data_IF_035834187709
#
_entry.id   IF_035834187709
#
_cell.length_a   1.000
_cell.length_b   1.000
_cell.length_c   1.000
_cell.angle_alpha   90.00
_cell.angle_beta   90.00
_cell.angle_gamma   90.00
#
_symmetry.space_group_name_H-M   'P 1'
#
loop_
_entity.id
_entity.type
_entity.pdbx_description
1 polymer ?
#
# COMPACT_ATOMS: atom_id res chain seq x y z
N UNK A 1 -33.75 25.70 10.05
CA UNK A 1 -32.96 24.83 8.91
C UNK A 1 -32.97 23.26 10.28
N UNK A 2 -33.28 22.59 8.93
CA UNK A 2 -33.23 21.03 9.75
C UNK A 2 -32.03 20.60 10.07
N UNK A 3 -31.71 19.79 11.31
CA UNK A 3 -29.92 19.74 11.48
C UNK A 3 -30.34 18.23 11.56
N UNK A 4 -29.19 17.44 11.57
CA UNK A 4 -29.12 16.06 11.59
C UNK A 4 -27.58 15.85 12.46
N UNK A 5 -27.52 14.68 12.72
CA UNK A 5 -26.35 14.14 14.05
C UNK A 5 -25.56 12.86 13.05
N UNK A 6 -24.47 13.04 12.49
CA UNK A 6 -23.92 12.14 12.27
C UNK A 6 -23.42 11.06 13.47
N UNK A 7 -23.51 10.02 12.78
CA UNK A 7 -23.42 8.48 13.11
C UNK A 7 -21.89 8.26 13.34
N UNK A 8 -20.96 9.19 12.59
CA UNK A 8 -19.28 9.00 12.79
C UNK A 8 -18.77 9.94 13.97
N UNK A 9 -19.07 11.32 13.33
CA UNK A 9 -18.32 12.44 14.16
C UNK A 9 -18.96 12.91 15.27
N UNK A 10 -20.44 12.65 15.11
CA UNK A 10 -21.30 13.23 16.30
C UNK A 10 -21.59 14.55 16.22
N UNK A 11 -21.57 15.30 15.15
CA UNK A 11 -21.68 16.49 14.78
C UNK A 11 -23.06 16.68 14.46
N UNK A 12 -23.92 17.93 15.27
CA UNK A 12 -25.34 18.49 14.36
C UNK A 12 -24.81 19.61 13.09
N UNK A 13 -25.17 18.83 12.14
CA UNK A 13 -24.86 19.92 10.60
C UNK A 13 -26.15 19.85 9.85
N UNK A 14 -26.18 20.28 9.07
CA UNK A 14 -27.34 21.15 7.94
C UNK A 14 -27.49 19.78 7.21
N UNK A 15 -29.02 18.97 6.90
CA UNK A 15 -29.17 17.98 6.18
C UNK A 15 -28.54 17.84 4.46
N UNK A 16 -28.49 19.18 4.41
CA UNK A 16 -27.83 18.91 2.33
C UNK A 16 -26.23 18.13 2.69
N UNK A 17 -25.98 18.21 4.11
CA UNK A 17 -24.51 17.46 4.18
C UNK A 17 -24.24 16.32 4.17
N UNK A 18 -25.79 15.31 4.05
CA UNK A 18 -25.95 14.09 4.27
C UNK A 18 -26.41 13.39 2.91
N UNK A 19 -25.75 12.64 2.05
CA UNK A 19 -25.71 12.61 1.04
C UNK A 19 -25.94 11.08 0.90
N UNK A 20 -27.06 10.15 -0.12
CA UNK A 20 -26.67 9.26 -0.66
C UNK A 20 -25.16 9.14 -0.88
N UNK A 21 -24.94 7.81 -0.02
CA UNK A 21 -23.13 7.57 -0.47
C UNK A 21 -23.01 6.67 -1.76
N UNK A 22 -23.56 6.01 -2.06
CA UNK A 22 -23.88 5.50 -3.42
C UNK A 22 -25.04 4.93 -3.69
N UNK A 23 -25.87 4.82 -5.25
CA UNK A 23 -26.84 4.52 -5.80
C UNK A 23 -27.49 3.05 -5.37
N UNK A 24 -26.29 2.12 -4.76
CA UNK A 24 -26.71 0.69 -4.20
C UNK A 24 -26.80 0.58 -2.69
N UNK A 25 -26.90 2.06 -1.85
CA UNK A 25 -27.40 1.86 -0.58
C UNK A 25 -29.05 1.98 -0.12
N UNK A 26 -29.44 1.12 0.48
CA UNK A 26 -30.79 1.41 1.30
C UNK A 26 -30.75 1.45 2.78
N UNK A 27 -30.35 2.11 3.15
CA UNK A 27 -29.97 2.56 4.51
C UNK A 27 -30.40 4.46 4.47
N UNK A 28 -30.47 4.85 5.83
CA UNK A 28 -30.75 6.07 6.10
C UNK A 28 -29.27 7.36 5.96
N UNK A 29 -29.77 8.16 5.46
CA UNK A 29 -28.52 9.24 5.41
C UNK A 29 -28.01 10.05 6.48
N UNK A 30 -27.40 8.69 7.38
CA UNK A 30 -26.90 8.67 8.69
C UNK A 30 -25.41 9.29 8.60
N UNK A 31 -24.55 9.14 7.76
CA UNK A 31 -23.21 10.02 7.66
C UNK A 31 -23.00 10.99 6.48
N UNK A 32 -22.76 11.99 7.31
CA UNK A 32 -22.14 13.22 6.58
C UNK A 32 -21.05 13.08 5.39
N UNK A 33 -20.76 14.21 4.27
CA UNK A 33 -20.09 14.20 3.43
C UNK A 33 -19.04 14.35 4.05
N UNK A 34 -18.47 15.17 4.82
CA UNK A 34 -16.99 15.00 5.53
C UNK A 34 -16.90 14.09 6.32
N UNK A 35 -17.69 12.86 6.56
CA UNK A 35 -16.73 11.42 7.07
C UNK A 35 -16.88 10.26 6.02
N UNK A 36 -17.30 10.61 4.83
CA UNK A 36 -17.10 10.26 3.92
C UNK A 36 -16.11 10.70 3.18
N UNK A 37 -15.81 11.65 2.96
CA UNK A 37 -14.12 11.95 2.20
C UNK A 37 -13.24 11.38 2.86
N UNK A 38 -13.27 11.45 4.26
CA UNK A 38 -12.40 11.18 5.36
C UNK A 38 -12.08 9.76 5.46
N UNK A 39 -13.37 9.22 5.17
CA UNK A 39 -13.33 7.56 5.08
C UNK A 39 -12.27 6.74 3.54
N UNK A 40 -12.57 7.70 2.59
CA UNK A 40 -12.00 7.78 1.17
C UNK A 40 -11.00 7.67 1.16
N UNK A 41 -10.31 8.75 2.04
CA UNK A 41 -8.71 9.28 1.83
C UNK A 41 -8.10 8.23 2.91
N UNK A 42 -8.62 8.00 3.71
CA UNK A 42 -8.20 6.71 4.86
C UNK A 42 -7.76 5.30 3.95
N UNK A 43 -8.86 4.90 3.62
CA UNK A 43 -8.78 3.68 2.58
C UNK A 43 -7.10 4.01 1.24
N UNK A 44 -7.63 5.00 0.71
CA UNK A 44 -6.31 5.30 -0.47
C UNK A 44 -5.00 5.70 0.12
N UNK A 45 -4.99 6.15 1.90
CA UNK A 45 -3.29 6.03 2.16
C UNK A 45 -3.02 4.50 3.36
N UNK A 46 -4.07 3.40 3.30
CA UNK A 46 -4.23 2.49 3.37
C UNK A 46 -3.70 1.20 2.62
N UNK A 47 -2.19 1.07 1.85
CA UNK A 47 -1.30 0.61 0.96
C UNK A 47 -2.63 0.69 -0.68
N UNK A 48 -3.15 2.12 -0.67
CA UNK A 48 -3.85 2.20 -2.19
C UNK A 48 -4.66 1.19 -2.06
N UNK A 49 -5.93 0.98 -1.35
CA UNK A 49 -6.90 0.13 -1.38
C UNK A 49 -8.29 1.39 -2.12
N UNK A 50 -8.39 0.74 -3.61
CA UNK A 50 -9.17 1.25 -4.38
C UNK A 50 -10.85 0.59 -4.27
N UNK A 51 -11.00 -0.51 -3.89
CA UNK A 51 -12.16 -0.48 -3.48
C UNK A 51 -12.72 -0.59 -2.19
N UNK A 52 -13.44 0.83 -1.74
CA UNK A 52 -13.84 1.41 -0.95
C UNK A 52 -15.37 0.81 -1.29
N UNK A 53 -16.16 0.89 0.07
CA UNK A 53 -17.22 0.29 0.77
C UNK A 53 -17.73 1.53 1.50
N UNK A 54 -19.27 1.47 1.81
CA UNK A 54 -19.56 2.57 1.81
C UNK A 54 -19.27 2.47 3.61
N UNK A 55 -19.33 3.93 4.82
CA UNK A 55 -18.39 3.71 6.24
C UNK A 55 -19.62 3.77 6.76
N UNK A 56 -21.46 3.55 6.37
CA UNK A 56 -21.72 3.38 7.22
C UNK A 56 -22.50 2.16 7.62
N UNK A 57 -22.89 2.25 9.06
CA UNK A 57 -22.98 0.53 9.73
C UNK A 57 -23.52 -0.23 9.32
N UNK A 58 -22.98 -1.45 9.03
CA UNK A 58 -23.18 -2.39 8.02
C UNK A 58 -23.95 -2.47 6.80
N UNK A 59 -23.34 -1.85 6.11
CA UNK A 59 -23.04 -1.56 4.89
C UNK A 59 -22.24 -2.04 4.14
N UNK A 60 -22.29 -2.66 3.26
CA UNK A 60 -20.82 -3.46 2.90
C UNK A 60 -20.94 -2.93 1.01
N UNK A 61 -21.76 -1.93 0.31
CA UNK A 61 -21.78 -1.30 -1.02
C UNK A 61 -20.63 -1.03 -0.91
N UNK A 62 -20.25 -1.10 -2.50
CA UNK A 62 -18.83 -0.12 -2.44
C UNK A 62 -18.94 1.06 -3.37
N UNK A 63 -18.75 1.69 -3.17
CA UNK A 63 -18.44 3.11 -4.22
C UNK A 63 -17.85 2.66 -5.38
N UNK A 64 -18.80 3.20 -6.17
CA UNK A 64 -18.18 3.44 -7.69
C UNK A 64 -17.77 4.75 -8.11
N UNK A 65 -16.98 5.05 -8.97
CA UNK A 65 -15.82 5.83 -9.79
C UNK A 65 -16.47 7.26 -9.70
N UNK A 66 -17.63 7.31 -9.88
CA UNK A 66 -18.79 8.36 -9.78
C UNK A 66 -19.09 8.91 -8.65
N UNK A 67 -19.64 7.87 -7.58
CA UNK A 67 -19.81 7.91 -5.98
C UNK A 67 -18.41 8.83 -5.69
N UNK A 68 -17.16 8.29 -5.91
CA UNK A 68 -15.91 9.14 -5.22
C UNK A 68 -15.87 10.16 -5.61
N UNK A 69 -16.03 10.69 -7.09
CA UNK A 69 -15.61 11.65 -7.72
C UNK A 69 -16.81 13.09 -7.13
N UNK A 70 -18.09 12.18 -6.76
CA UNK A 70 -18.89 13.37 -6.24
C UNK A 70 -18.52 13.94 -5.03
N UNK A 71 -18.23 12.76 -4.24
CA UNK A 71 -17.93 12.86 -2.56
C UNK A 71 -16.63 13.49 -2.17
N UNK A 72 -15.74 12.72 -2.66
CA UNK A 72 -14.35 12.92 -2.55
C UNK A 72 -13.81 14.40 -2.17
N UNK A 73 -12.84 15.08 -1.73
CA UNK A 73 -11.65 16.14 -2.08
C UNK A 73 -11.00 16.24 -3.59
N UNK A 74 -10.81 17.27 -3.91
CA UNK A 74 -10.38 17.29 -5.13
C UNK A 74 -8.79 16.13 -5.04
N UNK A 75 -8.22 16.61 -4.16
CA UNK A 75 -6.69 15.69 -3.62
C UNK A 75 -7.29 14.37 -3.77
N UNK A 76 -8.15 13.58 -3.11
CA UNK A 76 -8.43 12.78 -2.72
C UNK A 76 -8.53 11.63 -4.42
N UNK A 77 -10.24 12.46 -4.70
CA UNK A 77 -10.42 12.17 -6.03
C UNK A 77 -8.98 11.91 -6.84
N UNK A 78 -8.09 12.92 -7.44
CA UNK A 78 -7.05 12.51 -7.84
C UNK A 78 -6.35 11.60 -7.67
N UNK A 79 -5.92 11.30 -6.52
CA UNK A 79 -4.69 10.25 -6.20
C UNK A 79 -5.88 9.14 -5.89
N UNK A 80 -7.14 9.02 -6.19
CA UNK A 80 -8.05 7.44 -6.59
C UNK A 80 -7.78 6.92 -7.94
N UNK A 81 -8.15 8.00 -8.89
CA UNK A 81 -8.07 8.07 -10.38
C UNK A 81 -6.83 7.82 -10.83
N UNK A 82 -6.15 8.29 -10.70
CA UNK A 82 -4.73 7.48 -10.52
C UNK A 82 -4.26 6.24 -10.47
N UNK A 83 -4.73 6.28 -8.73
CA UNK A 83 -4.47 4.67 -8.23
C UNK A 83 -5.01 3.67 -9.12
N UNK A 84 -6.25 3.60 -9.85
CA UNK A 84 -7.07 2.74 -10.18
C UNK A 84 -6.58 2.81 -11.91
N UNK A 85 -5.97 3.88 -12.44
CA UNK A 85 -5.42 3.78 -13.31
C UNK A 85 -4.62 2.88 -13.78
N UNK A 86 -3.49 2.79 -12.36
CA UNK A 86 -2.32 2.29 -12.19
C UNK A 86 -2.43 1.32 -11.89
N UNK A 87 -3.24 0.91 -11.30
CA UNK A 87 -4.09 -1.06 -10.70
C UNK A 87 -4.80 -1.73 -12.13
N UNK A 88 -5.22 -0.93 -12.72
CA UNK A 88 -5.83 -1.42 -13.94
C UNK A 88 -4.50 -1.37 -14.91
N UNK A 89 -3.70 -0.72 -15.59
CA UNK A 89 -2.66 -0.89 -16.66
C UNK A 89 -1.53 -2.01 -15.57
N UNK A 90 -1.41 -2.39 -14.78
CA UNK A 90 -0.14 -2.99 -13.76
C UNK A 90 -1.35 -4.61 -14.06
N UNK A 91 -1.67 -4.51 -14.39
CA UNK A 91 -2.99 -5.95 -14.50
C UNK A 91 -2.52 -6.86 -16.13
N UNK A 92 -2.09 -5.62 -16.96
CA UNK A 92 -1.56 -6.20 -18.08
C UNK A 92 -0.47 -6.51 -18.15
N UNK A 93 0.07 -7.55 -18.93
CA UNK A 93 1.02 -8.46 -19.08
C UNK A 93 2.34 -7.72 -19.12
N UNK A 94 2.12 -7.02 -20.47
CA UNK A 94 2.98 -6.57 -21.21
C UNK A 94 3.36 -5.17 -20.94
N UNK A 95 2.59 -4.58 -19.68
CA UNK A 95 2.64 -3.17 -19.58
C UNK A 95 3.53 -3.22 -18.37
N UNK A 96 4.62 -2.25 -18.27
CA UNK A 96 5.07 -1.29 -17.00
C UNK A 96 5.20 0.00 -16.74
N UNK A 97 4.80 0.24 -15.96
CA UNK A 97 5.32 1.90 -15.28
C UNK A 97 7.05 2.35 -15.19
N UNK A 98 6.92 2.96 -15.51
CA UNK A 98 8.23 3.83 -15.66
C UNK A 98 8.92 3.94 -14.10
N UNK A 99 10.12 3.39 -13.93
CA UNK A 99 11.24 3.76 -12.44
C UNK A 99 11.03 4.71 -12.29
N UNK A 100 11.20 5.73 -12.85
CA UNK A 100 11.62 6.80 -12.78
C UNK A 100 10.33 7.89 -11.91
N UNK A 101 10.53 7.98 -10.22
CA UNK A 101 9.44 8.71 -9.75
C UNK A 101 9.11 10.21 -9.79
N UNK A 102 9.80 10.49 -10.68
CA UNK A 102 9.46 12.25 -11.17
C UNK A 102 8.40 11.85 -12.70
N UNK A 103 8.44 10.35 -13.32
CA UNK A 103 7.78 10.27 -14.63
C UNK A 103 6.43 10.17 -14.66
N UNK A 104 5.96 8.83 -14.11
CA UNK A 104 4.57 8.43 -13.80
C UNK A 104 4.29 8.34 -15.30
N UNK A 105 4.91 7.80 -16.57
CA UNK A 105 4.52 7.27 -17.81
C UNK A 105 4.75 6.29 -17.53
N UNK A 106 4.09 5.57 -18.37
CA UNK A 106 4.13 3.16 -18.70
C UNK A 106 3.99 3.51 -19.44
N UNK A 107 4.83 2.25 -20.46
CA UNK A 107 4.56 1.78 -21.48
C UNK A 107 4.76 0.03 -21.82
N UNK A 108 4.35 -0.44 -23.52
CA UNK A 108 4.11 -1.88 -23.42
C UNK A 108 5.26 -2.38 -23.71
N UNK A 109 6.18 -3.73 -23.62
CA UNK A 109 6.77 -4.43 -23.98
C UNK A 109 6.15 -5.57 -24.78
N UNK A 110 6.45 -5.18 -25.95
CA UNK A 110 6.08 -6.80 -27.11
C UNK A 110 6.81 -7.78 -26.97
N UNK A 111 8.18 -6.94 -26.80
CA UNK A 111 9.11 -8.51 -26.75
C UNK A 111 9.13 -9.37 -25.74
N UNK A 112 8.76 -8.95 -24.13
CA UNK A 112 8.75 -9.49 -23.28
C UNK A 112 10.30 -9.74 -22.81
N UNK A 113 10.16 -10.74 -21.89
CA UNK A 113 11.68 -11.33 -21.74
C UNK A 113 12.75 -11.27 -22.39
N UNK A 114 12.33 -11.42 -23.53
CA UNK A 114 13.36 -12.15 -25.13
C UNK A 114 14.25 -10.15 -24.63
N UNK A 115 13.47 -9.21 -24.78
CA UNK A 115 14.43 -8.00 -24.87
C UNK A 115 14.34 -7.66 -23.32
N UNK A 116 14.80 -7.56 -22.07
CA UNK A 116 14.38 -6.74 -20.79
C UNK A 116 14.70 -5.91 -21.10
N UNK A 117 15.73 -4.97 -21.56
CA UNK A 117 15.87 -3.83 -21.27
C UNK A 117 14.73 -2.91 -22.14
N UNK A 118 14.47 -2.15 -21.07
CA UNK A 118 13.48 -1.24 -21.79
C UNK A 118 13.67 0.30 -20.93
N UNK A 119 13.24 1.50 -22.40
CA UNK A 119 13.81 2.92 -21.65
C UNK A 119 12.44 3.36 -21.74
N UNK A 120 12.51 4.16 -21.07
CA UNK A 120 11.15 4.71 -21.38
C UNK A 120 11.32 6.25 -22.03
N UNK A 121 9.90 6.30 -22.86
CA UNK A 121 10.21 6.89 -24.06
C UNK A 121 9.39 8.63 -23.49
N UNK A 122 9.06 8.54 -22.55
CA UNK A 122 8.75 10.13 -21.98
C UNK A 122 9.83 10.59 -20.95
N UNK A 123 11.19 9.80 -20.63
CA UNK A 123 12.48 10.19 -19.68
C UNK A 123 13.47 9.98 -19.96
N UNK A 124 14.00 9.07 -21.01
CA UNK A 124 14.89 7.90 -21.00
C UNK A 124 15.34 6.95 -20.57
N UNK A 125 14.85 6.92 -18.92
CA UNK A 125 15.05 5.84 -17.81
C UNK A 125 15.44 4.62 -18.27
N UNK A 126 16.74 3.72 -18.37
CA UNK A 126 16.26 2.43 -18.25
C UNK A 126 16.07 1.62 -17.25
N UNK A 127 15.41 0.51 -17.71
CA UNK A 127 14.59 -0.52 -16.30
C UNK A 127 14.61 -1.83 -16.97
N UNK A 128 14.40 -2.47 -15.85
CA UNK A 128 14.59 -4.10 -16.48
C UNK A 128 13.06 -4.58 -16.24
N UNK A 129 12.42 -5.02 -17.76
CA UNK A 129 11.12 -5.79 -17.84
C UNK A 129 11.13 -6.95 -17.09
N UNK A 130 11.96 -7.82 -17.28
CA UNK A 130 11.48 -9.07 -16.15
C UNK A 130 11.82 -8.78 -14.65
N UNK A 131 12.49 -8.14 -14.13
CA UNK A 131 12.42 -7.42 -13.01
C UNK A 131 11.96 -6.85 -12.10
N UNK A 132 11.23 -5.35 -13.05
CA UNK A 132 10.53 -4.54 -12.67
C UNK A 132 11.30 -3.52 -12.02
N UNK A 133 12.82 -3.37 -12.12
CA UNK A 133 13.31 -2.76 -11.60
C UNK A 133 14.31 -1.54 -12.32
N UNK A 134 15.60 -0.60 -11.93
CA UNK A 134 15.95 -0.07 -12.70
C UNK A 134 17.37 -0.83 -13.02
N UNK A 135 17.58 -0.48 -14.53
CA UNK A 135 18.74 -1.27 -15.00
C UNK A 135 19.49 -1.79 -14.63
N UNK A 136 19.35 -3.22 -14.17
CA UNK A 136 21.25 -3.46 -14.01
C UNK A 136 22.04 -3.47 -14.60
N UNK A 137 22.91 -2.39 -14.72
CA UNK A 137 23.80 -2.40 -16.07
C UNK A 137 24.97 -3.47 -15.40
N UNK A 138 25.42 -4.17 -16.79
CA UNK A 138 26.63 -5.04 -16.86
C UNK A 138 26.48 -6.21 -16.19
N UNK A 139 25.17 -6.47 -15.94
CA UNK A 139 24.46 -8.31 -15.34
C UNK A 139 23.43 -8.54 -16.17
N UNK A 140 23.73 -9.79 -16.70
CA UNK A 140 21.98 -10.63 -17.29
C UNK A 140 21.37 -10.67 -16.17
N UNK A 141 19.70 -10.98 -16.68
CA UNK A 141 18.74 -11.48 -15.78
C UNK A 141 19.33 -12.42 -14.78
N UNK A 142 19.76 -13.37 -15.49
CA UNK A 142 20.33 -14.95 -14.34
C UNK A 142 21.32 -14.00 -13.51
N UNK A 143 22.66 -13.19 -13.63
CA UNK A 143 23.49 -12.92 -12.93
C UNK A 143 22.99 -11.78 -11.61
N UNK A 144 22.14 -11.26 -11.87
CA UNK A 144 21.05 -10.35 -11.12
C UNK A 144 20.28 -10.82 -10.22
N UNK A 145 19.71 -12.12 -10.57
CA UNK A 145 19.00 -13.28 -9.53
C UNK A 145 20.25 -13.66 -8.72
N UNK A 146 21.34 -14.36 -9.12
CA UNK A 146 21.83 -14.99 -8.54
C UNK A 146 22.74 -13.91 -7.45
N UNK A 147 23.19 -12.79 -7.84
CA UNK A 147 23.50 -11.50 -6.63
C UNK A 147 22.75 -11.32 -5.60
N UNK A 148 21.14 -11.40 -6.46
CA UNK A 148 19.87 -10.80 -5.23
C UNK A 148 19.64 -12.41 -3.90
N UNK A 149 19.94 -13.33 -4.59
CA UNK A 149 20.10 -15.07 -3.61
C UNK A 149 20.98 -14.56 -3.08
N UNK A 150 22.51 -14.01 -3.15
CA UNK A 150 23.14 -14.07 -2.33
C UNK A 150 23.26 -12.79 -1.19
N UNK A 151 22.72 -11.87 -1.73
CA UNK A 151 22.40 -10.49 -1.01
C UNK A 151 21.39 -11.09 0.34
N UNK A 152 20.08 -11.58 -0.21
CA UNK A 152 19.28 -12.28 0.82
C UNK A 152 19.60 -12.83 1.68
N UNK A 153 20.39 -14.24 1.50
CA UNK A 153 21.47 -14.80 2.21
C UNK A 153 21.96 -14.44 3.50
N UNK A 154 22.86 -13.26 3.13
CA UNK A 154 23.71 -12.45 3.46
C UNK A 154 22.84 -11.69 4.78
N UNK A 155 21.72 -11.20 4.40
CA UNK A 155 20.97 -10.47 5.05
C UNK A 155 20.66 -11.88 6.18
N UNK A 156 19.85 -12.56 5.89
CA UNK A 156 18.90 -13.78 6.61
C UNK A 156 20.24 -14.02 7.67
N UNK A 157 21.86 -14.86 7.65
CA UNK A 157 22.75 -14.72 7.79
C UNK A 157 23.02 -13.60 9.17
N UNK A 158 23.11 -12.59 8.79
CA UNK A 158 23.19 -11.54 9.76
C UNK A 158 22.53 -10.84 10.70
N UNK A 159 21.02 -11.43 10.28
CA UNK A 159 19.25 -11.52 11.15
C UNK A 159 19.69 -12.15 11.85
N UNK A 160 20.44 -13.25 11.55
CA UNK A 160 20.12 -14.98 12.61
C UNK A 160 21.32 -14.28 13.33
N UNK A 161 22.71 -14.07 13.35
CA UNK A 161 23.64 -13.64 13.94
C UNK A 161 23.18 -12.55 15.14
N UNK A 162 22.66 -11.44 14.53
CA UNK A 162 22.57 -10.11 15.69
C UNK A 162 21.26 -10.10 16.30
N UNK A 163 20.42 -11.07 16.22
CA UNK A 163 19.09 -11.32 16.28
C UNK A 163 18.54 -12.64 16.75
N UNK A 164 18.24 -12.82 18.15
CA UNK A 164 17.41 -13.87 18.69
C UNK A 164 15.85 -13.50 18.61
N UNK A 165 15.35 -14.97 18.28
CA UNK A 165 13.11 -14.70 18.71
C UNK A 165 13.31 -15.33 20.29
N UNK A 166 12.82 -14.21 20.79
CA UNK A 166 12.20 -14.92 22.37
C UNK A 166 11.50 -15.85 22.38
N UNK A 167 11.98 -17.01 22.89
CA UNK A 167 10.90 -18.44 23.29
C UNK A 167 9.50 -18.53 23.54
N UNK A 168 9.21 -16.85 24.59
CA UNK A 168 7.84 -16.93 24.45
C UNK A 168 6.83 -16.20 23.54
N UNK A 169 7.62 -15.17 22.84
CA UNK A 169 6.99 -14.50 22.19
C UNK A 169 7.35 -14.52 20.59
N UNK A 170 8.00 -15.15 20.20
CA UNK A 170 8.39 -15.04 19.02
C UNK A 170 9.39 -14.24 18.38
N UNK A 171 9.35 -12.69 19.52
CA UNK A 171 9.65 -11.20 18.78
C UNK A 171 11.29 -11.94 18.45
N UNK A 172 11.32 -11.55 17.51
CA UNK A 172 13.47 -11.00 17.26
C UNK A 172 13.84 -9.56 18.11
N UNK A 173 14.80 -10.14 18.88
CA UNK A 173 15.46 -8.74 19.64
C UNK A 173 17.04 -9.15 19.53
N UNK A 174 18.01 -8.18 19.67
CA UNK A 174 19.04 -7.90 19.62
C UNK A 174 19.83 -8.41 21.07
N UNK A 175 20.78 -8.79 20.72
CA UNK A 175 21.88 -9.08 22.23
C UNK A 175 22.39 -7.21 22.25
N UNK A 176 22.01 -7.02 23.87
CA UNK A 176 21.87 -5.69 24.56
C UNK A 176 23.17 -5.35 25.20
N UNK A 177 23.96 -6.52 25.22
CA UNK A 177 25.39 -6.54 26.36
C UNK A 177 26.28 -7.42 26.16
N UNK A 178 27.47 -7.69 27.22
CA UNK A 178 28.03 -9.14 27.04
C UNK A 178 27.45 -10.17 27.79
N UNK A 179 26.27 -9.88 28.38
CA UNK A 179 26.13 -10.89 29.02
C UNK A 179 24.99 -11.93 28.45
N UNK A 180 25.04 -13.29 28.42
CA UNK A 180 24.54 -14.16 27.86
C UNK A 180 22.52 -14.18 28.46
N UNK A 181 22.77 -13.48 30.05
CA UNK A 181 21.36 -13.75 30.29
C UNK A 181 20.31 -12.52 29.78
N UNK A 182 19.44 -12.83 29.05
CA UNK A 182 18.69 -11.85 28.14
C UNK A 182 17.23 -11.47 28.70
N UNK A 183 16.40 -10.90 28.45
CA UNK A 183 15.01 -10.36 29.28
C UNK A 183 14.47 -9.67 28.34
N UNK A 184 13.59 -10.66 27.86
CA UNK A 184 12.58 -9.58 26.52
C UNK A 184 12.39 -8.66 26.42
N UNK A 185 12.63 -7.43 25.92
CA UNK A 185 11.91 -5.74 25.08
C UNK A 185 10.84 -5.84 25.35
N UNK A 186 9.86 -6.56 24.83
CA UNK A 186 8.29 -6.71 24.60
C UNK A 186 8.01 -6.41 26.11
N UNK A 187 7.63 -5.22 26.38
CA UNK A 187 6.61 -5.05 28.04
C UNK A 187 5.72 -5.58 28.55
N UNK A 188 4.80 -6.69 27.58
CA UNK A 188 4.21 -7.50 28.16
C UNK A 188 4.73 -9.10 28.28
N UNK A 189 5.73 -9.20 27.73
CA UNK A 189 6.34 -10.62 27.41
C UNK A 189 7.26 -10.81 28.75
N UNK A 190 8.58 -10.06 28.79
CA UNK A 190 9.35 -9.56 30.06
C UNK A 190 9.92 -11.22 30.64
N UNK A 191 10.42 -12.45 29.25
CA UNK A 191 10.61 -13.26 29.40
C UNK A 191 12.74 -13.27 29.42
N UNK A 192 12.85 -13.83 30.43
CA UNK A 192 13.99 -14.24 31.00
C UNK A 192 14.50 -15.60 30.13
N UNK A 193 15.82 -15.58 29.30
CA UNK A 193 16.37 -16.57 28.92
C UNK A 193 17.80 -16.34 28.67
N UNK A 194 18.82 -17.17 28.23
CA UNK A 194 19.79 -17.71 27.82
C UNK A 194 19.96 -17.05 26.20
N UNK A 195 20.96 -16.35 26.18
CA UNK A 195 21.55 -16.61 24.78
C UNK A 195 22.16 -17.19 24.18
N UNK A 196 22.57 -18.35 24.88
CA UNK A 196 23.55 -19.55 24.52
C UNK A 196 22.38 -20.20 23.33
#
# INVERSE_FOLDING_TARGET
>A
MMKEECQICFELLPRHLFLQVTADCNHELDVCKLCVDKHIQAQLESKGNIEICCPSSGCKKELQHRDIKRIASKQAFERYDKLMLTQTLSKLPEFRWCKNSRCGAGQINFEGDASPIMTCESCGQKYCYTHDVPWHKGLTCSEYNNRKLGEDKATKSLLERETKSCPKCGVRITKNGGCDHMTCTVKHCKYEFCWL
#
